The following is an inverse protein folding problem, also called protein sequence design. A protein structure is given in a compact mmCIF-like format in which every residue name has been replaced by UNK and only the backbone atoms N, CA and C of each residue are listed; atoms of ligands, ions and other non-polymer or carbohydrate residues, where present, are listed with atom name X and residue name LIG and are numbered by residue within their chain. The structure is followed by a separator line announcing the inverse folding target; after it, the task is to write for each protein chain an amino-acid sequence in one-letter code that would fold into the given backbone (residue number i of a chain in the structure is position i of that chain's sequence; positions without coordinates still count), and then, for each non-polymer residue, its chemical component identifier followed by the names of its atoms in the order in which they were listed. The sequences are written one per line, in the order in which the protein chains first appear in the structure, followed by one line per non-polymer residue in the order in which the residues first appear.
data_IF_397064694870
#
_entry.id   IF_397064694870
#
_cell.length_a   1.000
_cell.length_b   1.000
_cell.length_c   1.000
_cell.angle_alpha   90.00
_cell.angle_beta   90.00
_cell.angle_gamma   90.00
#
_symmetry.space_group_name_H-M   'P 1'
#
loop_
_entity.id
_entity.type
_entity.pdbx_description
1 polymer ?
#
# COMPACT_ATOMS: atom_id res chain seq x y z
N UNK A 1 14.25 -34.97 -6.52
CA UNK A 1 13.21 -34.79 -5.28
C UNK A 1 12.70 -33.84 -6.68
N UNK A 2 11.25 -33.21 -6.54
CA UNK A 2 9.81 -32.73 -7.35
C UNK A 2 10.22 -31.79 -6.45
N UNK A 3 10.21 -31.51 -5.12
CA UNK A 3 10.18 -30.30 -3.98
C UNK A 3 11.34 -28.96 -4.31
N UNK A 4 12.90 -29.47 -5.66
CA UNK A 4 13.43 -28.49 -5.96
C UNK A 4 12.18 -27.57 -6.65
N UNK A 5 12.19 -28.32 -7.85
CA UNK A 5 10.92 -26.94 -8.26
C UNK A 5 9.96 -26.16 -8.23
N UNK A 6 9.43 -26.23 -7.33
CA UNK A 6 7.92 -26.22 -6.43
C UNK A 6 7.89 -25.11 -5.83
N UNK A 7 6.99 -24.21 -6.06
CA UNK A 7 7.29 -22.72 -5.83
C UNK A 7 7.29 -22.19 -3.78
N UNK A 8 7.40 -23.47 -3.54
CA UNK A 8 7.93 -22.86 -1.76
C UNK A 8 9.23 -22.91 -1.82
N UNK A 9 10.27 -23.74 -2.50
CA UNK A 9 11.29 -23.51 -2.88
C UNK A 9 11.69 -22.24 -2.88
N UNK A 10 12.02 -20.96 -1.81
CA UNK A 10 12.39 -19.81 -2.22
C UNK A 10 13.64 -19.80 -2.25
N UNK A 11 14.53 -21.03 -2.51
CA UNK A 11 15.89 -20.41 -3.15
C UNK A 11 16.04 -20.30 -4.87
N UNK A 12 14.66 -20.90 -5.07
CA UNK A 12 14.66 -20.97 -6.65
C UNK A 12 13.84 -19.93 -7.51
N UNK A 13 12.85 -19.35 -6.66
CA UNK A 13 11.66 -18.32 -7.08
C UNK A 13 12.65 -17.25 -6.78
N UNK A 14 13.24 -16.41 -7.96
CA UNK A 14 13.44 -15.20 -8.22
C UNK A 14 11.95 -14.61 -8.77
N UNK A 15 11.61 -13.41 -8.25
CA UNK A 15 10.80 -13.11 -8.32
C UNK A 15 9.52 -12.93 -9.20
N UNK A 16 10.32 -13.09 -10.42
CA UNK A 16 9.99 -13.10 -12.07
C UNK A 16 9.02 -14.26 -12.45
N UNK A 17 9.20 -15.52 -11.56
CA UNK A 17 8.94 -17.14 -12.39
C UNK A 17 7.75 -16.69 -12.38
N UNK A 18 6.69 -17.43 -13.80
CA UNK A 18 5.37 -17.35 -13.58
C UNK A 18 4.77 -19.01 -12.96
N UNK A 19 3.96 -18.99 -12.26
CA UNK A 19 3.10 -20.01 -12.10
C UNK A 19 3.22 -21.41 -13.77
N UNK A 20 3.19 -20.39 -14.49
CA UNK A 20 2.73 -20.90 -15.95
C UNK A 20 4.51 -21.72 -16.64
N UNK A 21 5.27 -21.18 -16.67
CA UNK A 21 6.93 -21.44 -16.12
C UNK A 21 7.26 -22.44 -15.27
N UNK A 22 6.56 -22.54 -14.43
CA UNK A 22 7.22 -23.58 -13.41
C UNK A 22 6.49 -24.91 -13.96
N UNK A 23 5.31 -24.59 -14.06
CA UNK A 23 4.55 -26.20 -14.56
C UNK A 23 4.85 -26.55 -15.69
N UNK A 24 5.52 -25.65 -16.83
CA UNK A 24 5.77 -26.27 -18.34
C UNK A 24 7.24 -26.64 -17.66
N UNK A 25 8.67 -26.18 -16.89
CA UNK A 25 9.35 -27.05 -16.28
C UNK A 25 9.10 -28.78 -15.78
N UNK A 26 7.94 -28.42 -15.19
CA UNK A 26 7.61 -29.56 -14.55
C UNK A 26 6.98 -30.69 -15.85
N UNK A 27 6.41 -30.41 -16.14
CA UNK A 27 5.53 -31.12 -17.26
C UNK A 27 6.66 -31.67 -18.39
N UNK A 28 8.00 -31.45 -18.39
CA UNK A 28 9.50 -31.98 -18.89
C UNK A 28 9.69 -33.10 -18.46
N UNK A 29 10.05 -33.08 -17.08
CA UNK A 29 10.64 -34.25 -16.36
C UNK A 29 9.34 -35.25 -15.77
N UNK A 30 7.85 -34.81 -15.75
CA UNK A 30 7.52 -35.54 -15.16
C UNK A 30 5.50 -35.56 -16.04
N UNK A 31 5.10 -36.89 -16.11
CA UNK A 31 4.22 -36.67 -16.86
C UNK A 31 2.40 -37.07 -15.75
N UNK A 32 1.93 -35.92 -16.21
CA UNK A 32 0.45 -35.65 -15.29
C UNK A 32 -0.58 -35.83 -16.39
N UNK A 33 -1.60 -36.25 -15.92
CA UNK A 33 -2.79 -36.32 -16.48
C UNK A 33 -3.79 -34.95 -16.15
N UNK A 34 -3.24 -34.14 -16.70
CA UNK A 34 -4.22 -32.46 -16.48
C UNK A 34 -3.35 -32.04 -15.21
N UNK A 35 -4.29 -31.53 -14.20
CA UNK A 35 -4.42 -30.65 -12.89
C UNK A 35 -2.90 -31.54 -11.94
N UNK A 36 -1.96 -30.37 -11.66
CA UNK A 36 -1.15 -31.09 -10.38
C UNK A 36 -1.99 -31.18 -9.04
N UNK A 37 -1.64 -32.39 -8.63
CA UNK A 37 -2.21 -32.76 -7.39
C UNK A 37 -2.38 -31.66 -6.82
N UNK A 38 -3.38 -31.41 -5.94
CA UNK A 38 -3.92 -30.73 -4.43
C UNK A 38 -2.39 -30.49 -3.62
N UNK A 39 -1.68 -31.48 -3.48
CA UNK A 39 -0.78 -31.98 -2.68
C UNK A 39 0.49 -31.04 -2.83
N UNK A 40 0.67 -30.18 -4.32
CA UNK A 40 1.47 -29.02 -4.56
C UNK A 40 1.23 -27.96 -4.44
N UNK A 41 0.54 -27.53 -3.58
CA UNK A 41 0.01 -26.59 -3.63
C UNK A 41 0.12 -26.07 -2.11
N UNK A 42 0.50 -25.21 -1.79
CA UNK A 42 0.54 -24.21 0.00
C UNK A 42 -0.97 -24.66 0.01
N UNK A 43 -1.49 -25.24 0.87
CA UNK A 43 -2.92 -25.04 1.16
C UNK A 43 -2.89 -23.86 2.33
N UNK A 44 -2.90 -22.71 2.58
CA UNK A 44 -3.37 -21.93 3.72
C UNK A 44 -4.37 -22.27 4.71
N UNK A 45 -4.27 -22.66 5.58
CA UNK A 45 -4.81 -22.81 7.08
C UNK A 45 -5.51 -22.46 7.50
N UNK A 46 -6.85 -21.87 8.27
CA UNK A 46 -7.56 -21.26 9.23
C UNK A 46 -6.69 -20.93 10.29
N UNK A 47 -6.52 -19.55 10.39
CA UNK A 47 -6.13 -19.07 11.55
C UNK A 47 -6.64 -19.09 12.91
N UNK A 48 -6.13 -20.08 13.94
CA UNK A 48 -6.86 -20.47 14.94
C UNK A 48 -7.31 -19.25 16.04
N UNK A 49 -8.38 -19.17 16.62
CA UNK A 49 -8.84 -17.78 17.20
C UNK A 49 -7.80 -17.74 18.65
N UNK A 50 -7.23 -18.36 18.85
CA UNK A 50 -6.17 -18.46 19.91
C UNK A 50 -4.74 -18.03 19.26
N UNK A 51 -3.82 -17.07 19.69
CA UNK A 51 -2.29 -17.77 19.58
C UNK A 51 -1.38 -18.72 19.70
N UNK A 52 -1.92 -18.88 21.42
CA UNK A 52 -1.37 -20.62 21.69
C UNK A 52 -1.29 -21.55 20.79
N UNK A 53 -2.17 -21.64 19.58
CA UNK A 53 -1.73 -22.52 19.17
C UNK A 53 -1.13 -22.50 17.78
N UNK A 54 -0.68 -21.20 17.76
CA UNK A 54 0.36 -20.54 16.35
C UNK A 54 2.01 -21.04 16.81
N UNK A 55 2.50 -21.59 16.36
CA UNK A 55 3.92 -22.08 16.32
C UNK A 55 4.36 -20.13 16.64
N UNK A 56 5.05 -20.29 17.88
CA UNK A 56 5.38 -18.75 17.98
C UNK A 56 6.97 -18.19 17.23
N UNK A 57 7.70 -19.60 16.44
CA UNK A 57 8.48 -19.36 15.45
C UNK A 57 8.13 -18.99 14.43
N UNK A 58 6.99 -18.80 13.91
CA UNK A 58 6.64 -18.61 12.39
C UNK A 58 6.31 -16.86 12.75
N UNK A 59 6.62 -16.06 13.82
CA UNK A 59 6.01 -14.65 14.59
C UNK A 59 7.69 -13.65 13.82
N UNK A 60 7.63 -13.24 13.61
CA UNK A 60 9.23 -11.99 13.68
C UNK A 60 9.48 -11.38 15.41
N UNK A 61 10.61 -12.01 15.64
CA UNK A 61 10.87 -12.00 16.55
C UNK A 61 11.19 -10.64 17.74
N UNK A 62 10.24 -9.04 16.93
CA UNK A 62 9.77 -8.02 17.18
C UNK A 62 8.38 -8.17 17.84
N UNK A 63 7.49 -9.09 17.30
CA UNK A 63 6.10 -8.97 17.86
C UNK A 63 5.73 -9.64 19.01
N UNK A 64 5.42 -8.79 20.00
CA UNK A 64 4.99 -9.01 20.98
C UNK A 64 3.14 -9.32 20.91
N UNK A 65 2.56 -10.26 21.53
CA UNK A 65 1.14 -10.83 22.24
C UNK A 65 0.41 -10.82 23.07
N UNK A 66 -0.53 -9.83 23.01
CA UNK A 66 -1.60 -9.84 22.05
C UNK A 66 -0.67 -7.65 21.67
N UNK A 67 -1.35 -7.97 20.21
CA UNK A 67 -0.34 -6.71 19.95
C UNK A 67 -1.67 -5.17 20.24
N UNK A 68 -0.43 -4.71 21.26
CA UNK A 68 -1.07 -3.41 21.48
C UNK A 68 -0.99 -1.68 20.81
N UNK A 69 0.11 -2.50 19.63
CA UNK A 69 0.23 -1.07 19.06
C UNK A 69 0.20 -0.87 17.43
N UNK A 70 -0.58 0.06 16.59
CA UNK A 70 -1.07 -0.10 15.65
C UNK A 70 -0.06 -0.41 14.06
N UNK A 71 0.85 -0.06 14.15
CA UNK A 71 2.05 -0.16 13.79
C UNK A 71 2.70 -1.92 13.51
N UNK A 72 2.53 -2.27 14.68
CA UNK A 72 2.96 -3.34 13.80
C UNK A 72 1.86 -4.80 13.86
N UNK A 73 0.27 -4.13 13.83
CA UNK A 73 -0.86 -5.00 13.28
C UNK A 73 -0.45 -5.87 11.77
N UNK A 74 0.14 -4.45 10.82
CA UNK A 74 0.42 -4.16 9.03
C UNK A 74 1.40 -5.67 9.31
N UNK A 75 2.65 -5.64 10.22
CA UNK A 75 3.85 -6.47 10.22
C UNK A 75 2.93 -8.27 10.81
N UNK A 76 2.02 -8.03 11.40
CA UNK A 76 1.55 -9.53 12.07
C UNK A 76 0.48 -9.90 10.61
N UNK A 77 -0.34 -8.92 10.60
CA UNK A 77 -0.90 -9.61 9.34
C UNK A 77 -0.62 -10.07 7.81
N UNK A 78 0.85 -9.23 7.25
CA UNK A 78 1.34 -9.98 6.26
C UNK A 78 2.47 -11.17 6.65
N UNK A 79 2.86 -11.26 7.82
CA UNK A 79 3.40 -12.74 8.11
C UNK A 79 2.67 -13.69 8.14
N UNK A 80 1.35 -13.19 8.63
CA UNK A 80 0.37 -14.60 9.09
C UNK A 80 -0.67 -14.72 7.63
N UNK A 81 -0.53 -13.98 7.00
CA UNK A 81 -0.84 -14.08 5.33
C UNK A 81 -0.49 -14.96 4.45
N UNK A 82 0.84 -15.42 4.80
CA UNK A 82 1.72 -16.40 4.35
C UNK A 82 1.17 -17.50 4.64
N UNK A 83 0.61 -17.89 5.63
CA UNK A 83 -0.03 -19.64 5.87
C UNK A 83 -0.77 -19.13 6.47
N UNK A 84 -2.25 -18.63 6.41
CA UNK A 84 -3.25 -18.43 6.96
C UNK A 84 -4.18 -17.73 6.36
N UNK A 85 -5.45 -18.52 6.39
CA UNK A 85 -6.56 -17.55 5.75
C UNK A 85 -7.62 -16.82 6.95
N UNK A 86 -7.41 -15.98 7.29
CA UNK A 86 -8.05 -15.04 8.32
C UNK A 86 -8.65 -13.84 7.62
N UNK A 87 -9.71 -13.00 8.61
CA UNK A 87 -9.90 -11.35 8.26
C UNK A 87 -9.38 -10.99 9.49
N UNK A 88 -8.65 -9.61 9.04
CA UNK A 88 -7.86 -9.04 10.61
C UNK A 88 -8.93 -8.39 11.29
N UNK A 89 -9.83 -7.84 10.90
CA UNK A 89 -11.08 -7.25 11.87
C UNK A 89 -11.90 -8.30 12.56
N UNK A 90 -11.80 -9.99 12.35
CA UNK A 90 -12.26 -10.99 13.45
C UNK A 90 -11.24 -11.69 14.25
N UNK A 91 -9.83 -10.85 14.15
CA UNK A 91 -8.95 -11.11 15.38
C UNK A 91 -9.55 -11.41 16.79
N UNK A 92 -9.39 -11.96 17.55
CA UNK A 92 -9.65 -11.86 18.67
C UNK A 92 -8.57 -11.10 20.12
N UNK A 93 -9.44 -10.62 21.14
CA UNK A 93 -8.53 -9.26 21.77
C UNK A 93 -7.08 -10.55 21.89
N UNK A 94 -6.51 -11.35 22.28
CA UNK A 94 -5.49 -11.90 22.16
C UNK A 94 -4.64 -11.71 21.31
N UNK A 95 -4.99 -11.23 20.26
CA UNK A 95 -4.23 -11.46 18.84
C UNK A 95 -3.78 -9.37 18.83
N UNK A 96 -4.95 -8.82 19.41
CA UNK A 96 -4.73 -7.77 19.24
C UNK A 96 -5.68 -7.00 19.95
N UNK A 97 -5.13 -6.31 21.02
CA UNK A 97 -5.83 -5.90 22.23
C UNK A 97 -5.45 -4.63 22.21
N UNK A 98 -5.78 -3.12 21.18
CA UNK A 98 -6.23 -2.09 20.68
C UNK A 98 -6.39 -1.80 22.50
N UNK A 99 -5.92 -0.59 22.63
CA UNK A 99 -7.08 0.29 24.07
C UNK A 99 -7.86 1.31 23.05
N UNK A 100 -9.25 1.41 23.36
CA UNK A 100 -10.20 1.88 22.70
C UNK A 100 -9.79 3.62 22.73
N UNK A 101 -9.96 4.03 21.04
CA UNK A 101 -9.69 5.24 20.82
C UNK A 101 -10.63 6.42 21.90
N UNK A 102 -10.05 6.88 22.86
CA UNK A 102 -10.21 7.90 23.77
C UNK A 102 -10.60 9.53 23.25
N UNK A 103 -10.00 9.82 22.12
CA UNK A 103 -9.80 10.88 21.07
C UNK A 103 -11.37 10.82 21.10
N UNK A 104 -11.74 12.43 21.27
CA UNK A 104 -13.29 13.28 20.54
C UNK A 104 -12.94 12.81 19.52
N UNK A 105 -14.58 13.30 18.90
CA UNK A 105 -14.81 13.56 17.37
C UNK A 105 -14.21 14.89 17.05
N UNK A 106 -14.06 14.79 15.68
CA UNK A 106 -13.41 15.94 14.98
C UNK A 106 -14.66 16.75 14.88
N UNK A 107 -13.95 18.48 15.78
CA UNK A 107 -15.16 19.41 15.77
C UNK A 107 -16.43 19.69 14.66
N UNK A 108 -17.17 19.73 14.70
CA UNK A 108 -17.70 20.57 13.76
C UNK A 108 -17.45 21.84 13.09
N UNK A 109 -17.14 22.91 14.37
CA UNK A 109 -16.55 23.79 13.84
C UNK A 109 -14.88 24.01 13.16
N UNK A 110 -14.63 24.23 12.35
CA UNK A 110 -13.49 24.80 12.08
C UNK A 110 -12.39 25.06 12.38
N UNK A 111 -13.07 26.15 13.06
CA UNK A 111 -12.09 27.44 13.61
C UNK A 111 -11.31 26.84 14.88
N UNK A 112 -11.94 26.14 15.83
CA UNK A 112 -12.34 25.31 16.90
C UNK A 112 -10.92 24.16 16.67
N UNK A 113 -11.01 23.24 15.60
CA UNK A 113 -9.99 22.30 15.34
C UNK A 113 -8.44 23.18 14.71
N UNK A 114 -8.51 24.41 14.06
CA UNK A 114 -7.32 25.22 13.84
C UNK A 114 -6.51 25.82 14.99
N UNK A 115 -7.50 25.65 15.73
CA UNK A 115 -6.83 26.59 17.37
C UNK A 115 -5.98 25.55 18.05
N UNK A 116 -6.90 24.56 18.02
CA UNK A 116 -6.21 23.15 19.19
C UNK A 116 -4.94 22.15 18.29
N UNK A 117 -4.55 22.55 16.81
CA UNK A 117 -3.58 21.56 15.99
C UNK A 117 -2.60 23.14 15.46
N UNK A 118 -2.77 24.20 15.29
CA UNK A 118 -2.49 25.26 14.80
C UNK A 118 -2.53 25.18 13.60
N UNK A 119 -3.32 24.90 12.51
CA UNK A 119 -2.96 24.71 11.19
C UNK A 119 -4.35 25.89 10.62
N UNK A 120 -4.21 26.00 9.56
CA UNK A 120 -4.82 26.89 8.86
C UNK A 120 -5.94 26.58 7.52
N UNK A 121 -6.95 25.51 8.09
CA UNK A 121 -7.74 25.32 7.50
C UNK A 121 -8.85 26.55 7.02
N UNK A 122 -9.35 26.54 5.77
CA UNK A 122 -9.24 25.14 4.50
C UNK A 122 -8.02 25.05 3.92
N UNK A 123 -7.34 23.80 3.68
CA UNK A 123 -6.33 23.47 3.37
C UNK A 123 -5.96 23.36 2.30
N UNK A 124 -5.21 23.09 1.12
CA UNK A 124 -5.11 22.54 -0.02
C UNK A 124 -4.55 21.14 -0.20
N UNK A 125 -4.82 20.24 -1.05
CA UNK A 125 -4.91 18.97 -1.37
C UNK A 125 -3.24 18.32 -0.69
N UNK A 126 -2.50 19.45 -1.45
CA UNK A 126 -0.81 18.97 -1.09
C UNK A 126 -0.99 19.01 -0.07
N UNK A 127 -1.36 19.19 1.14
CA UNK A 127 -1.33 19.97 2.61
C UNK A 127 -2.40 19.03 3.63
N UNK A 128 -2.88 17.93 2.74
CA UNK A 128 -4.11 17.12 3.24
C UNK A 128 -3.66 15.77 4.40
N UNK A 129 -2.31 15.22 3.93
CA UNK A 129 -1.67 14.01 4.51
C UNK A 129 -1.30 14.20 5.93
N UNK A 130 -0.18 15.51 6.00
CA UNK A 130 0.36 15.87 6.78
C UNK A 130 -0.36 16.36 7.87
N UNK A 131 -1.58 17.54 7.40
CA UNK A 131 -2.79 18.33 8.81
C UNK A 131 -3.57 16.77 9.16
N UNK A 132 -3.84 16.09 8.26
CA UNK A 132 -4.64 14.90 8.54
C UNK A 132 -3.91 14.39 9.42
N UNK A 133 -2.33 13.82 9.90
CA UNK A 133 -1.78 13.41 10.82
C UNK A 133 -1.77 14.07 12.27
N UNK A 134 -1.69 15.88 11.95
CA UNK A 134 -1.52 16.29 13.10
C UNK A 134 -3.09 16.55 14.02
N UNK A 135 -4.43 16.23 13.06
CA UNK A 135 -5.59 16.57 13.74
C UNK A 135 -5.64 14.96 14.06
N UNK A 136 -4.71 14.25 13.86
CA UNK A 136 -5.62 12.50 14.51
C UNK A 136 -4.82 12.25 15.63
N UNK A 137 -3.70 13.26 16.12
CA UNK A 137 -2.95 13.17 17.37
C UNK A 137 -4.29 13.70 18.33
N UNK A 138 -5.20 14.73 17.99
CA UNK A 138 -6.29 15.19 18.69
C UNK A 138 -7.81 14.74 19.03
N UNK A 139 -8.11 14.06 17.29
CA UNK A 139 -9.11 13.73 17.41
C UNK A 139 -9.27 12.37 16.42
N UNK A 140 -10.51 11.95 16.63
CA UNK A 140 -11.09 10.59 16.09
C UNK A 140 -11.77 10.86 14.44
N UNK A 141 -11.80 10.87 13.65
CA UNK A 141 -12.28 11.04 12.56
C UNK A 141 -11.84 9.92 11.10
N UNK A 142 -12.97 9.78 10.76
CA UNK A 142 -12.49 8.33 9.43
C UNK A 142 -11.72 10.06 8.07
N UNK A 143 -12.33 10.92 7.76
CA UNK A 143 -12.58 11.88 6.58
C UNK A 143 -12.50 13.08 6.77
N UNK A 144 -12.22 14.06 6.20
CA UNK A 144 -12.22 15.45 6.54
C UNK A 144 -13.38 15.86 5.80
N UNK A 145 -13.63 16.84 6.57
CA UNK A 145 -14.96 17.60 5.60
C UNK A 145 -14.25 17.93 4.28
N UNK A 146 -15.44 18.26 3.31
CA UNK A 146 -15.01 18.45 1.94
C UNK A 146 -14.71 20.06 1.76
N UNK A 147 -15.34 20.93 2.86
CA UNK A 147 -15.50 22.54 3.02
C UNK A 147 -14.02 22.73 3.71
N UNK A 148 -13.50 21.87 4.63
CA UNK A 148 -11.84 21.94 5.14
C UNK A 148 -10.98 21.82 3.78
N UNK A 149 -11.43 21.29 2.84
CA UNK A 149 -10.43 21.16 1.56
C UNK A 149 -10.42 22.02 0.51
N UNK A 150 -9.78 23.05 0.01
CA UNK A 150 -9.79 24.43 -0.87
C UNK A 150 -9.93 23.39 -2.01
N UNK A 151 -11.18 23.71 -2.87
CA UNK A 151 -11.63 23.14 -4.07
C UNK A 151 -10.89 23.86 -5.80
N UNK A 152 -10.42 25.25 -5.13
CA UNK A 152 -9.70 25.83 -5.87
C UNK A 152 -8.49 25.36 -6.56
N UNK A 153 -8.17 24.45 -7.13
CA UNK A 153 -7.09 23.98 -7.72
C UNK A 153 -7.09 25.29 -8.78
N UNK A 154 -5.81 25.99 -8.39
CA UNK A 154 -5.13 27.17 -9.39
C UNK A 154 -4.44 25.95 -10.75
N UNK A 155 -4.85 25.66 -11.47
CA UNK A 155 -4.21 24.25 -12.26
C UNK A 155 -3.26 25.08 -12.58
N UNK A 156 -1.85 24.00 -12.59
CA UNK A 156 -0.68 24.60 -12.56
C UNK A 156 -0.34 24.78 -14.52
N UNK A 157 0.24 25.62 -14.16
CA UNK A 157 0.24 25.85 -16.03
C UNK A 157 0.17 24.50 -16.79
N UNK A 158 -0.07 24.40 -17.84
CA UNK A 158 -0.15 23.41 -18.60
C UNK A 158 0.76 23.03 -18.69
N UNK A 159 1.40 21.79 -19.03
CA UNK A 159 2.42 20.91 -19.24
C UNK A 159 2.18 21.62 -20.51
N UNK A 160 4.17 21.86 -21.13
CA UNK A 160 4.34 22.52 -22.18
C UNK A 160 3.83 20.94 -23.38
N UNK A 161 2.96 21.48 -24.28
CA UNK A 161 2.68 20.47 -25.77
C UNK A 161 3.86 19.86 -25.92
N UNK A 162 3.64 18.12 -26.14
CA UNK A 162 4.58 17.74 -26.85
C UNK A 162 5.13 18.06 -28.17
N UNK A 163 4.24 18.53 -28.45
CA UNK A 163 4.52 19.16 -30.27
C UNK A 163 5.41 20.12 -30.62
N UNK A 164 5.48 21.42 -28.84
CA UNK A 164 6.31 22.14 -28.82
C UNK A 164 7.94 21.47 -28.76
N UNK A 165 8.12 20.12 -28.38
CA UNK A 165 9.20 19.30 -27.99
C UNK A 165 9.83 19.09 -29.28
N UNK A 166 8.93 18.51 -30.18
CA UNK A 166 9.40 18.16 -31.88
C UNK A 166 10.23 19.62 -32.59
N UNK A 167 9.74 20.76 -32.56
CA UNK A 167 9.60 21.34 -33.80
C UNK A 167 11.52 21.95 -32.62
N UNK A 168 12.04 21.86 -31.72
CA UNK A 168 13.23 22.40 -30.86
C UNK A 168 14.24 21.54 -31.43
N UNK A 169 13.87 20.02 -32.22
CA UNK A 169 15.53 19.09 -31.51
C UNK A 169 15.21 18.63 -33.79
N UNK A 170 14.71 19.78 -34.58
CA UNK A 170 15.30 19.50 -36.27
C UNK A 170 16.96 19.99 -36.06
N UNK A 171 17.82 20.45 -35.09
CA UNK A 171 19.07 20.41 -35.39
C UNK A 171 19.55 19.55 -34.52
N UNK A 172 20.51 18.26 -34.90
CA UNK A 172 20.99 16.90 -33.83
C UNK A 172 21.75 17.62 -33.04
N UNK A 173 21.67 18.41 -32.33
CA UNK A 173 22.24 18.14 -30.85
C UNK A 173 21.03 18.91 -29.70
N UNK A 174 21.20 17.41 -28.63
CA UNK A 174 20.09 18.11 -27.96
C UNK A 174 20.07 19.41 -26.69
N UNK A 175 18.98 19.89 -26.29
CA UNK A 175 18.37 20.54 -25.89
C UNK A 175 19.49 20.91 -24.77
N UNK A 176 20.50 22.63 -25.11
CA UNK A 176 21.35 23.07 -23.88
C UNK A 176 20.09 23.34 -23.03
N UNK A 177 20.25 23.25 -21.47
CA UNK A 177 19.20 23.09 -20.82
C UNK A 177 19.91 24.51 -20.16
N UNK A 178 19.84 25.60 -20.62
CA UNK A 178 20.21 27.28 -20.14
C UNK A 178 19.16 27.33 -18.74
N UNK A 179 19.63 26.86 -17.61
CA UNK A 179 19.05 27.20 -16.11
C UNK A 179 18.88 28.48 -16.26
N UNK A 180 17.48 28.77 -16.49
CA UNK A 180 17.11 30.05 -16.04
C UNK A 180 16.85 30.04 -14.61
N UNK A 181 18.20 31.03 -13.71
CA UNK A 181 18.24 30.76 -12.14
C UNK A 181 16.64 32.04 -11.96
N UNK A 182 15.68 30.80 -11.85
CA UNK A 182 14.99 31.58 -10.88
C UNK A 182 15.29 31.84 -10.01
N UNK A 183 15.08 33.02 -8.93
CA UNK A 183 15.71 33.16 -7.65
C UNK A 183 14.48 32.72 -6.85
N UNK A 184 15.10 31.52 -6.20
CA UNK A 184 14.36 30.72 -4.63
C UNK A 184 14.94 31.37 -3.92
N UNK A 185 13.77 32.53 -3.34
CA UNK A 185 13.57 33.13 -2.23
C UNK A 185 13.47 31.82 -1.22
N UNK A 186 15.00 31.29 -0.67
CA UNK A 186 15.47 30.71 0.61
C UNK A 186 14.49 30.58 1.41
N UNK A 187 13.21 30.45 2.07
CA UNK A 187 12.87 30.39 3.35
C UNK A 187 13.18 29.40 4.23
N UNK A 188 14.39 29.05 4.82
CA UNK A 188 14.75 28.23 5.78
C UNK A 188 13.76 27.45 6.80
N UNK A 189 13.14 26.42 6.14
CA UNK A 189 12.93 25.37 7.07
C UNK A 189 13.57 24.08 7.80
N UNK A 190 14.70 24.42 8.77
CA UNK A 190 15.16 23.67 9.69
C UNK A 190 13.62 22.34 9.91
N UNK A 191 13.69 21.28 9.57
CA UNK A 191 12.76 20.11 10.55
C UNK A 191 14.14 19.06 9.75
N UNK A 192 15.05 18.85 11.00
CA UNK A 192 15.54 17.40 11.03
C UNK A 192 14.69 16.87 11.64
N UNK A 193 14.35 14.95 11.93
CA UNK A 193 13.79 14.38 11.76
C UNK A 193 12.59 13.82 11.84
N UNK A 194 12.60 13.01 10.76
CA UNK A 194 11.42 11.59 11.02
C UNK A 194 11.12 11.09 9.42
N UNK A 195 11.41 9.88 9.60
CA UNK A 195 11.90 9.15 8.43
C UNK A 195 10.32 8.10 9.10
N UNK A 196 8.99 8.16 8.77
CA UNK A 196 8.02 7.48 8.86
C UNK A 196 7.62 7.32 7.93
N UNK A 197 7.16 6.27 7.02
CA UNK A 197 6.51 5.38 6.10
C UNK A 197 4.91 5.44 6.25
N UNK A 198 4.10 6.28 6.51
CA UNK A 198 2.76 5.74 6.61
C UNK A 198 2.01 5.45 5.09
N UNK A 199 2.20 4.63 4.30
CA UNK A 199 0.63 4.49 3.53
C UNK A 199 0.03 4.00 4.48
N UNK A 200 -1.53 3.64 3.88
CA UNK A 200 -2.42 3.18 4.33
C UNK A 200 -3.55 4.16 5.15
N UNK A 201 -4.49 4.37 4.40
CA UNK A 201 -5.67 5.10 4.62
C UNK A 201 -6.51 4.11 2.95
N UNK A 202 -6.46 2.84 3.09
CA UNK A 202 -7.01 2.05 1.74
C UNK A 202 -7.75 0.89 2.11
N UNK A 203 -8.54 0.55 3.69
CA UNK A 203 -9.07 -0.20 3.08
C UNK A 203 -10.40 0.13 2.17
N UNK A 204 -9.99 -0.37 0.67
CA UNK A 204 -10.69 -0.91 -0.06
C UNK A 204 -10.54 -2.61 -0.03
N UNK A 205 -11.65 -3.26 -0.09
CA UNK A 205 -11.84 -4.44 -0.12
C UNK A 205 -11.13 -4.92 -1.54
N UNK A 206 -9.95 -5.54 -1.74
CA UNK A 206 -9.44 -5.83 -3.08
C UNK A 206 -9.64 -7.73 -2.66
N UNK A 207 -10.56 -8.02 -3.19
CA UNK A 207 -11.08 -9.35 -3.15
C UNK A 207 -10.01 -9.78 -4.47
N UNK A 208 -9.75 -11.21 -4.40
CA UNK A 208 -8.60 -11.64 -5.43
C UNK A 208 -9.49 -11.79 -6.51
N UNK A 209 -10.58 -11.81 -6.75
CA UNK A 209 -11.60 -11.60 -8.03
C UNK A 209 -11.69 -10.62 -8.56
N UNK A 210 -11.66 -9.86 -8.23
CA UNK A 210 -11.50 -8.45 -9.08
C UNK A 210 -9.99 -7.88 -9.89
N UNK A 211 -9.16 -8.62 -9.32
CA UNK A 211 -7.53 -8.01 -10.40
C UNK A 211 -7.48 -9.22 -11.41
N UNK A 212 -8.36 -10.54 -11.66
CA UNK A 212 -8.23 -11.10 -12.56
C UNK A 212 -9.36 -10.71 -13.48
N UNK A 213 -10.44 -10.06 -13.18
CA UNK A 213 -11.25 -9.57 -14.40
C UNK A 213 -10.93 -8.63 -15.03
N UNK A 214 -9.81 -7.35 -14.42
CA UNK A 214 -9.27 -6.43 -15.72
C UNK A 214 -8.05 -6.56 -16.68
N UNK A 215 -7.29 -8.30 -16.46
CA UNK A 215 -6.76 -8.74 -17.41
C UNK A 215 -7.58 -9.28 -18.84
N UNK A 216 -8.65 -9.94 -18.55
CA UNK A 216 -9.38 -10.54 -19.91
C UNK A 216 -10.04 -9.33 -20.46
N UNK A 217 -10.27 -8.46 -20.52
CA UNK A 217 -11.17 -7.63 -21.06
C UNK A 217 -10.40 -6.81 -22.33
N UNK A 218 -8.96 -6.97 -22.45
CA UNK A 218 -8.61 -6.22 -23.29
C UNK A 218 -7.95 -7.29 -24.81
N UNK A 219 -8.00 -8.33 -24.33
CA UNK A 219 -7.46 -9.11 -25.55
C UNK A 219 -8.72 -10.13 -26.25
N UNK A 220 -9.82 -9.11 -26.74
CA UNK A 220 -10.80 -9.86 -27.53
C UNK A 220 -11.20 -8.84 -28.92
N UNK A 221 -10.44 -8.24 -29.39
CA UNK A 221 -10.64 -7.14 -30.41
C UNK A 221 -9.32 -6.99 -31.26
N UNK A 222 -8.55 -7.63 -31.80
CA UNK A 222 -7.71 -7.70 -32.75
C UNK A 222 -8.11 -9.02 -33.36
N UNK A 223 -9.53 -9.72 -33.48
CA UNK A 223 -9.26 -10.97 -34.70
C UNK A 223 -10.87 -10.51 -35.65
N UNK A 224 -11.03 -9.38 -35.82
CA UNK A 224 -12.40 -9.90 -36.71
C UNK A 224 -12.01 -8.55 -38.21
#
# INVERSE_FOLDING_TARGET
DIRKYLPWNRAIVSDNISFYDIRDVLRKEYRFEGKLPDSYFFIHTELSKHPKHVNISDLPNNITLPITRKEDIQLLTETLKKKYTFTTNKLSKEWIDLEADTRPPLPTDMNTANRIVNTNLPINRTQILQTVKQLRLHYKFNRLPNDWILTNYTSQDELPSIDKYKESNKGGYGPIYTLSQTSITNHNYNNDDDKDNNIWDSDQDLSLTSLFSKITNNLIKENE
#
